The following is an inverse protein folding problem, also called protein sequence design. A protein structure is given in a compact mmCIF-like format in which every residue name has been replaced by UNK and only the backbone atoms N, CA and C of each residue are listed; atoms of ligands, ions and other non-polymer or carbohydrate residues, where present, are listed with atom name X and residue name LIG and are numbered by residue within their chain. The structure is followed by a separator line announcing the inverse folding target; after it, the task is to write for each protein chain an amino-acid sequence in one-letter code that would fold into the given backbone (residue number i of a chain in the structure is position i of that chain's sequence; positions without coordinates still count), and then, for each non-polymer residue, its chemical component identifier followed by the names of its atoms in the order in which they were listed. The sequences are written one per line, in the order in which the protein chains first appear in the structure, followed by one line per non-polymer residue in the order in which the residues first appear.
data_IF_237619824699
#
_entry.id   IF_237619824699
#
_cell.length_a   1.000
_cell.length_b   1.000
_cell.length_c   1.000
_cell.angle_alpha   90.00
_cell.angle_beta   90.00
_cell.angle_gamma   90.00
#
_symmetry.space_group_name_H-M   'P 1'
#
loop_
_entity.id
_entity.type
_entity.pdbx_description
1 polymer ?
#
# COMPACT_ATOMS: atom_id res chain seq x y z
N UNK A 1 13.18 -9.15 14.49
CA UNK A 1 14.30 -8.63 14.12
C UNK A 1 13.30 -6.69 14.19
N UNK A 2 13.50 -6.17 14.56
CA UNK A 2 12.76 -4.77 14.92
C UNK A 2 13.43 -3.68 14.55
N UNK A 3 12.76 -3.13 13.24
CA UNK A 3 13.69 -1.92 12.60
C UNK A 3 12.74 -0.40 13.22
N UNK A 4 12.04 -0.65 14.67
CA UNK A 4 11.74 0.30 15.25
C UNK A 4 10.35 1.27 14.42
N UNK A 5 9.57 2.41 14.84
CA UNK A 5 8.43 3.20 13.90
C UNK A 5 8.69 3.21 12.49
N UNK A 6 8.04 3.10 12.07
CA UNK A 6 7.42 3.84 10.51
C UNK A 6 7.29 4.86 10.73
N UNK A 7 7.82 5.92 11.02
CA UNK A 7 7.88 7.22 11.46
C UNK A 7 9.08 8.22 10.34
N UNK A 8 10.07 7.88 9.63
CA UNK A 8 10.38 8.74 9.14
C UNK A 8 10.31 9.15 7.92
N UNK A 9 10.23 10.35 7.56
CA UNK A 9 8.88 11.28 6.87
C UNK A 9 9.84 10.99 5.67
N UNK A 10 9.65 11.00 3.66
CA UNK A 10 10.54 10.87 2.79
C UNK A 10 10.11 12.71 2.33
N UNK A 11 11.04 13.42 2.11
CA UNK A 11 11.25 15.16 2.05
C UNK A 11 10.45 15.28 0.81
N UNK A 12 10.47 14.33 -0.12
CA UNK A 12 9.78 14.62 -1.32
C UNK A 12 8.83 14.12 -1.55
N UNK A 13 7.80 13.03 -1.19
CA UNK A 13 6.47 12.67 -0.93
C UNK A 13 5.57 12.80 0.22
N UNK A 14 6.83 12.98 1.27
CA UNK A 14 5.67 12.64 2.39
C UNK A 14 5.08 10.92 2.71
N UNK A 15 5.67 9.86 2.21
CA UNK A 15 5.70 8.63 2.71
C UNK A 15 6.84 8.52 3.78
N UNK A 16 5.67 7.55 4.80
CA UNK A 16 6.42 7.17 5.39
C UNK A 16 7.48 6.20 5.77
N UNK A 17 8.41 5.97 6.39
CA UNK A 17 9.32 4.48 6.08
C UNK A 17 10.07 4.57 7.92
N UNK A 18 11.00 3.50 7.69
CA UNK A 18 11.75 3.11 8.89
C UNK A 18 12.91 3.89 8.08
N UNK A 19 13.73 4.35 9.27
CA UNK A 19 15.11 5.10 9.07
C UNK A 19 16.30 4.29 8.47
N UNK A 20 16.18 2.93 8.82
CA UNK A 20 16.86 2.12 7.96
C UNK A 20 16.87 1.55 6.74
N UNK A 21 15.75 2.44 6.02
CA UNK A 21 15.68 2.32 4.70
C UNK A 21 16.04 3.31 3.97
N UNK A 22 16.40 3.88 4.84
CA UNK A 22 17.56 5.22 4.61
C UNK A 22 18.25 5.00 3.16
N UNK A 23 18.48 5.55 1.81
CA UNK A 23 19.39 5.33 0.75
C UNK A 23 21.08 5.42 2.03
N UNK A 24 21.99 4.90 1.23
CA UNK A 24 23.22 5.00 2.10
C UNK A 24 24.12 6.45 1.96
N UNK A 25 23.36 6.64 0.69
CA UNK A 25 24.20 8.56 0.78
C UNK A 25 23.91 9.45 1.19
N UNK A 26 22.80 9.05 2.14
CA UNK A 26 22.38 10.33 2.93
C UNK A 26 22.33 10.27 4.28
N UNK A 27 22.40 11.56 4.98
CA UNK A 27 22.18 11.47 6.43
C UNK A 27 21.08 10.84 6.96
N UNK A 28 21.13 10.87 9.00
CA UNK A 28 20.29 10.40 9.69
C UNK A 28 19.12 11.95 10.21
N UNK A 29 19.85 13.31 9.65
CA UNK A 29 19.29 14.27 9.96
C UNK A 29 18.63 14.99 8.30
N UNK A 30 18.94 14.15 7.79
CA UNK A 30 18.07 14.59 6.05
C UNK A 30 18.14 13.13 5.65
N UNK A 31 16.93 11.96 5.86
CA UNK A 31 17.16 11.12 4.88
C UNK A 31 16.01 10.92 3.71
N UNK A 32 17.29 10.30 2.76
CA UNK A 32 16.38 10.44 1.33
C UNK A 32 15.91 8.60 1.05
N UNK A 33 15.24 8.34 0.07
CA UNK A 33 14.68 7.47 0.14
C UNK A 33 14.50 6.78 -1.32
N UNK A 34 14.79 5.35 -2.01
CA UNK A 34 14.51 5.12 -3.25
C UNK A 34 13.47 4.29 -3.70
N UNK A 35 12.71 4.05 -2.23
CA UNK A 35 10.98 2.78 -2.85
C UNK A 35 10.04 3.62 -2.91
N UNK A 36 10.18 4.90 -2.67
CA UNK A 36 8.58 5.41 -3.01
C UNK A 36 8.76 6.79 -4.25
N UNK A 37 9.46 7.12 -4.31
CA UNK A 37 9.77 8.60 -5.46
C UNK A 37 10.49 8.57 -5.95
N UNK A 38 11.85 7.41 -5.85
CA UNK A 38 13.08 7.41 -6.56
C UNK A 38 13.61 8.45 -6.16
N UNK A 39 14.10 8.89 -5.27
CA UNK A 39 15.08 10.16 -4.67
C UNK A 39 14.41 11.41 -4.98
N UNK A 40 12.98 11.47 -4.90
CA UNK A 40 12.26 12.44 -6.14
C UNK A 40 12.08 12.81 -7.78
N UNK A 41 12.82 11.63 -8.23
CA UNK A 41 12.86 11.98 -9.76
C UNK A 41 11.06 11.45 -10.25
N UNK A 42 10.48 10.96 -9.61
CA UNK A 42 8.82 10.56 -10.19
C UNK A 42 8.11 11.08 -9.02
N UNK A 43 6.90 11.72 -9.43
CA UNK A 43 6.17 12.80 -8.80
C UNK A 43 4.80 11.33 -8.99
N UNK A 44 4.71 10.63 -7.94
CA UNK A 44 3.54 9.47 -7.70
C UNK A 44 1.77 10.53 -7.31
N UNK A 45 1.06 9.96 -8.13
CA UNK A 45 -0.08 10.54 -8.48
C UNK A 45 -0.78 10.14 -6.80
N UNK A 46 -1.35 11.52 -6.61
CA UNK A 46 -1.92 10.87 -5.37
C UNK A 46 -2.95 9.53 -5.54
N UNK A 47 -3.33 8.94 -4.16
CA UNK A 47 -3.91 7.29 -4.39
C UNK A 47 -5.28 8.18 -4.17
N UNK A 48 -6.30 6.95 -5.19
CA UNK A 48 -7.75 8.08 -5.14
C UNK A 48 -8.08 7.07 -3.92
N UNK A 49 -9.27 7.89 -3.18
CA UNK A 49 -10.11 7.29 -2.11
C UNK A 49 -10.76 5.78 -2.27
N UNK A 50 -10.73 4.80 -1.37
CA UNK A 50 -11.34 3.42 -1.85
C UNK A 50 -12.97 4.31 -1.52
N UNK A 51 -13.23 3.04 -2.24
CA UNK A 51 -15.10 2.85 -2.64
C UNK A 51 -15.34 3.10 -1.03
N UNK A 52 -17.24 3.39 -1.09
CA UNK A 52 -17.40 3.58 0.68
C UNK A 52 -17.54 2.70 1.32
N UNK A 53 -17.66 1.16 0.65
CA UNK A 53 -17.91 0.26 1.81
C UNK A 53 -16.55 -0.21 2.24
N UNK A 54 -16.06 -0.15 1.38
CA UNK A 54 -14.22 -0.57 1.97
C UNK A 54 -13.29 0.64 3.06
N UNK A 55 -13.75 1.70 2.38
CA UNK A 55 -13.40 2.67 3.96
C UNK A 55 -14.42 2.35 4.93
N UNK A 56 -15.83 2.35 4.68
CA UNK A 56 -16.85 2.21 6.57
C UNK A 56 -15.91 0.78 6.90
N UNK A 57 -15.24 -0.11 6.28
CA UNK A 57 -14.70 -1.56 7.16
C UNK A 57 -13.33 -1.19 7.83
N UNK A 58 -12.84 -0.14 6.87
CA UNK A 58 -11.05 0.20 7.09
C UNK A 58 -11.40 1.25 8.42
N UNK A 59 -12.49 2.37 8.84
CA UNK A 59 -12.52 3.43 9.71
C UNK A 59 -13.41 3.09 10.82
N UNK A 60 -14.42 1.87 10.88
CA UNK A 60 -15.49 1.80 11.34
C UNK A 60 -15.28 0.87 12.46
N UNK A 61 -15.89 1.57 14.12
CA UNK A 61 -15.70 1.04 15.08
C UNK A 61 -16.97 -0.17 15.56
N UNK A 62 -17.46 -0.50 14.39
CA UNK A 62 -17.83 -1.73 14.68
C UNK A 62 -17.21 -3.19 15.05
N UNK A 63 -17.87 -4.22 15.19
CA UNK A 63 -17.30 -5.65 15.22
C UNK A 63 -17.01 -6.39 14.40
N UNK A 64 -17.07 -5.69 12.88
CA UNK A 64 -17.30 -6.34 11.65
C UNK A 64 -16.06 -5.70 11.08
N UNK A 65 -16.08 -4.05 11.34
CA UNK A 65 -14.88 -3.74 10.73
C UNK A 65 -13.41 -3.61 11.25
N UNK A 66 -13.60 -3.75 12.72
CA UNK A 66 -12.46 -4.66 13.75
C UNK A 66 -11.76 -5.96 13.47
N UNK A 67 -12.87 -6.86 13.26
CA UNK A 67 -12.72 -8.03 12.33
C UNK A 67 -11.48 -8.06 10.96
N UNK A 68 -12.43 -6.96 10.16
CA UNK A 68 -12.30 -6.97 8.98
C UNK A 68 -10.49 -6.47 8.94
N UNK A 69 -10.16 -5.18 9.75
CA UNK A 69 -8.90 -4.81 9.63
C UNK A 69 -7.53 -5.72 10.28
N UNK A 70 -8.03 -7.26 10.91
CA UNK A 70 -7.24 -7.77 12.09
C UNK A 70 -6.88 -8.83 10.69
N UNK A 71 -7.88 -9.41 10.05
CA UNK A 71 -7.58 -10.63 8.60
C UNK A 71 -7.77 -9.70 7.53
N UNK A 72 -7.43 -8.64 7.12
CA UNK A 72 -7.15 -7.86 5.93
C UNK A 72 -6.14 -8.79 5.16
N UNK A 73 -5.18 -9.12 5.40
CA UNK A 73 -4.30 -9.80 4.92
C UNK A 73 -4.96 -11.20 4.37
N UNK A 74 -5.62 -11.92 4.51
CA UNK A 74 -6.33 -13.22 4.72
C UNK A 74 -7.30 -12.47 3.26
N UNK A 75 -7.78 -11.85 3.36
CA UNK A 75 -8.91 -11.40 2.36
C UNK A 75 -7.90 -11.04 1.24
N UNK A 76 -7.16 -9.70 1.74
CA UNK A 76 -6.33 -9.58 -0.09
C UNK A 76 -5.67 -11.12 -0.33
N UNK A 77 -5.16 -11.72 -0.11
CA UNK A 77 -4.45 -12.76 0.05
C UNK A 77 -5.45 -13.62 -0.90
N UNK A 78 -6.74 -14.28 -0.47
CA UNK A 78 -8.05 -14.52 -1.05
C UNK A 78 -8.15 -14.35 -2.76
N UNK A 79 -8.28 -13.07 -2.52
CA UNK A 79 -8.79 -12.29 -3.48
C UNK A 79 -7.65 -12.00 -4.75
N UNK A 80 -6.25 -12.06 -4.41
CA UNK A 80 -5.27 -12.23 -5.21
C UNK A 80 -5.00 -13.00 -6.39
N UNK A 81 -5.60 -14.17 -5.88
CA UNK A 81 -5.84 -15.55 -6.24
C UNK A 81 -7.11 -15.52 -7.47
N UNK A 82 -7.89 -14.20 -7.54
CA UNK A 82 -9.24 -14.90 -8.32
C UNK A 82 -9.38 -14.21 -9.48
N UNK A 83 -8.37 -13.50 -10.20
CA UNK A 83 -8.03 -13.23 -11.79
C UNK A 83 -7.61 -14.49 -12.37
N UNK A 84 -8.26 -15.38 -12.71
CA UNK A 84 -8.65 -16.54 -13.41
C UNK A 84 -8.59 -15.27 -15.04
N UNK A 85 -7.01 -14.69 -15.40
CA UNK A 85 -7.91 -14.45 -17.13
C UNK A 85 -8.31 -14.94 -18.35
N UNK A 86 -9.08 -15.82 -17.99
CA UNK A 86 -10.11 -16.16 -18.79
C UNK A 86 -10.37 -15.05 -19.77
N UNK A 87 -9.99 -14.55 -20.96
CA UNK A 87 -10.82 -14.60 -21.95
C UNK A 87 -11.64 -15.65 -22.72
N UNK A 88 -13.27 -14.92 -22.08
CA UNK A 88 -14.26 -15.76 -22.44
C UNK A 88 -14.05 -15.45 -24.25
N UNK A 89 -13.87 -16.77 -24.72
CA UNK A 89 -13.85 -16.33 -26.19
C UNK A 89 -15.40 -16.69 -26.75
N UNK A 90 -15.93 -15.72 -27.01
CA UNK A 90 -17.67 -15.74 -27.28
C UNK A 90 -18.15 -16.45 -28.84
N UNK A 91 -17.12 -16.38 -29.59
CA UNK A 91 -17.13 -16.79 -31.30
C UNK A 91 -17.29 -17.73 -31.62
N UNK A 92 -17.89 -19.09 -30.42
CA UNK A 92 -18.15 -20.36 -30.36
C UNK A 92 -19.79 -20.58 -31.10
N UNK A 93 -20.56 -19.39 -30.71
CA UNK A 93 -21.95 -19.71 -31.30
C UNK A 93 -22.61 -18.71 -32.46
N UNK A 94 -21.54 -19.22 -34.02
CA UNK A 94 -21.90 -19.11 -35.39
C UNK A 94 -22.31 -20.10 -36.11
#
# INVERSE_FOLDING_TARGET
FDLGPMNAVCPYCGALHWMEEKLSNSSKSHPHFGMCCDDGKVQLPLLRAPPRELQDLLQGEDAQCREFRENIWQYNMALAFTSLGANVDLTVND
#
